data_IF_898966841552
#
_entry.id   IF_898966841552
#
_cell.length_a   1.000
_cell.length_b   1.000
_cell.length_c   1.000
_cell.angle_alpha   90.00
_cell.angle_beta   90.00
_cell.angle_gamma   90.00
#
_symmetry.space_group_name_H-M   'P 1'
#
loop_
_entity.id
_entity.type
_entity.pdbx_description
1 polymer ?
#
# COMPACT_ATOMS: atom_id res chain seq x y z
N UNK A 1 -3.66 -10.65 -10.54
CA UNK A 1 -3.36 -10.37 -9.23
C UNK A 1 -1.76 -11.22 -9.01
N UNK A 2 -0.66 -10.54 -9.23
CA UNK A 2 0.54 -11.11 -9.34
C UNK A 2 0.90 -11.28 -7.31
N UNK A 3 0.78 -13.25 -7.37
CA UNK A 3 0.66 -13.42 -5.84
C UNK A 3 2.01 -13.19 -5.00
N UNK A 4 3.36 -13.11 -6.03
CA UNK A 4 4.02 -12.88 -5.30
C UNK A 4 4.39 -11.45 -4.95
N UNK A 5 3.72 -10.73 -5.28
CA UNK A 5 3.92 -9.01 -4.93
C UNK A 5 3.01 -8.73 -3.90
N UNK A 6 3.33 -7.80 -3.28
CA UNK A 6 2.86 -7.38 -1.84
C UNK A 6 2.05 -6.35 -2.12
N UNK A 7 0.87 -6.39 -1.93
CA UNK A 7 -0.19 -5.10 -2.18
C UNK A 7 -0.52 -4.52 -1.03
N UNK A 8 -0.23 -3.05 -1.01
CA UNK A 8 -0.90 -2.21 -0.03
C UNK A 8 -1.90 -1.52 -0.27
N UNK A 9 -2.87 -1.11 0.21
CA UNK A 9 -4.36 -0.72 0.00
C UNK A 9 -4.21 0.86 0.71
N UNK A 10 -3.00 1.00 1.90
CA UNK A 10 -2.38 1.99 2.60
C UNK A 10 -1.57 3.26 1.72
N UNK A 11 -1.85 4.47 1.46
CA UNK A 11 -0.44 5.01 1.31
C UNK A 11 -0.29 5.05 2.28
N UNK A 12 1.09 5.95 2.10
CA UNK A 12 2.75 6.28 2.84
C UNK A 12 2.26 7.02 4.22
N UNK A 13 1.41 7.87 3.86
CA UNK A 13 1.18 8.95 4.69
C UNK A 13 -0.24 7.99 5.78
N UNK A 14 -1.05 6.77 5.36
CA UNK A 14 -2.07 6.14 6.29
C UNK A 14 -1.10 5.43 7.59
N UNK A 15 -0.29 4.78 6.43
CA UNK A 15 1.01 3.88 7.51
C UNK A 15 1.58 4.65 8.68
N UNK A 16 2.31 5.98 8.35
CA UNK A 16 3.03 7.00 8.72
C UNK A 16 1.77 7.31 10.08
N UNK A 17 0.83 7.44 9.62
CA UNK A 17 -0.16 7.67 10.91
C UNK A 17 -0.80 6.81 11.76
N UNK A 18 -0.66 5.44 11.27
CA UNK A 18 -1.25 4.50 12.18
C UNK A 18 0.26 3.98 12.74
N UNK A 19 1.55 4.05 12.60
CA UNK A 19 2.49 3.63 12.84
C UNK A 19 2.95 4.65 14.20
N UNK A 20 2.78 6.12 13.99
CA UNK A 20 2.15 6.93 14.88
C UNK A 20 1.59 6.91 16.27
N UNK A 21 0.53 6.63 15.63
CA UNK A 21 -0.74 6.48 16.68
C UNK A 21 -0.41 4.74 17.63
N UNK A 22 0.80 4.00 17.17
CA UNK A 22 1.58 2.77 17.99
C UNK A 22 2.57 3.12 18.50
N UNK A 23 2.84 4.46 18.57
CA UNK A 23 4.07 5.17 19.47
C UNK A 23 5.44 5.34 18.58
N UNK A 24 5.31 5.22 17.49
CA UNK A 24 6.12 5.39 16.18
C UNK A 24 6.61 6.65 15.70
N UNK A 25 7.76 7.79 16.18
CA UNK A 25 8.03 8.43 15.27
C UNK A 25 8.13 8.29 13.99
N UNK A 26 7.55 8.09 12.89
CA UNK A 26 7.61 7.92 11.52
C UNK A 26 7.26 8.89 10.48
N UNK A 27 8.15 9.22 9.56
CA UNK A 27 8.28 10.24 8.61
C UNK A 27 7.58 9.46 7.43
N UNK A 28 7.09 9.81 6.51
CA UNK A 28 6.19 9.36 5.29
C UNK A 28 7.35 8.70 4.57
N UNK A 29 8.99 9.45 4.25
CA UNK A 29 9.89 9.27 3.76
C UNK A 29 10.18 8.30 4.41
N UNK A 30 9.99 7.74 5.59
CA UNK A 30 10.58 6.38 6.52
C UNK A 30 9.97 5.11 6.09
N UNK A 31 8.90 5.53 5.27
CA UNK A 31 7.30 4.69 5.08
C UNK A 31 7.87 4.21 4.12
N UNK A 32 7.95 5.46 3.08
CA UNK A 32 8.85 4.85 1.45
C UNK A 32 9.95 4.32 1.21
N UNK A 33 10.71 4.71 1.78
CA UNK A 33 11.85 3.58 2.25
C UNK A 33 12.01 2.54 2.26
N UNK A 34 11.40 2.06 3.71
CA UNK A 34 10.64 0.72 3.92
C UNK A 34 10.09 0.17 3.13
N UNK A 35 9.23 0.56 2.47
CA UNK A 35 8.10 -0.13 1.30
C UNK A 35 9.09 -0.60 0.56
N UNK A 36 9.84 0.70 -0.31
CA UNK A 36 10.55 -0.31 -1.36
C UNK A 36 11.21 -1.57 -1.16
N UNK A 37 11.83 -1.25 0.23
CA UNK A 37 13.09 -2.49 0.26
C UNK A 37 12.51 -3.40 0.54
N UNK A 38 11.47 -3.37 1.17
CA UNK A 38 10.44 -4.70 1.16
C UNK A 38 9.54 -5.69 -0.08
N UNK A 39 9.95 -4.57 -1.31
CA UNK A 39 8.60 -4.56 -2.36
C UNK A 39 7.34 -4.55 -2.37
N UNK A 40 6.90 -3.65 -1.20
CA UNK A 40 5.56 -3.37 -1.27
C UNK A 40 5.21 -2.29 -2.46
N UNK A 41 4.00 -2.36 -3.25
CA UNK A 41 3.69 -1.46 -4.21
C UNK A 41 1.91 -1.32 -4.07
N UNK A 42 2.07 -0.40 -4.12
CA UNK A 42 0.57 0.50 -4.26
C UNK A 42 -0.57 -0.30 -4.84
N UNK A 43 -1.61 -0.70 -4.80
CA UNK A 43 -2.84 -1.71 -4.99
C UNK A 43 -3.45 -0.44 -6.29
N UNK A 44 -2.96 -0.40 -7.61
CA UNK A 44 -3.89 -0.33 -8.53
C UNK A 44 -5.29 -0.76 -8.53
N UNK A 45 -6.22 0.28 -8.54
CA UNK A 45 -7.64 -0.17 -7.91
C UNK A 45 -7.77 -0.92 -10.13
N UNK A 46 -8.74 -2.37 -9.67
CA UNK A 46 -8.75 -2.95 -11.24
C UNK A 46 -10.14 -2.58 -11.24
N UNK A 47 -10.22 -1.92 -12.51
CA UNK A 47 -11.60 -0.96 -13.39
C UNK A 47 -12.46 -2.60 -13.32
N UNK A 48 -13.55 -2.30 -12.79
CA UNK A 48 -14.63 -3.65 -12.94
C UNK A 48 -14.76 -2.94 -15.13
N UNK A 49 -14.38 -4.15 -15.32
CA UNK A 49 -14.72 -4.20 -16.76
C UNK A 49 -16.36 -4.82 -15.89
N UNK A 50 -17.24 -4.01 -16.84
CA UNK A 50 -18.50 -4.83 -16.86
C UNK A 50 -18.69 -6.08 -18.01
N UNK A 51 -18.32 -6.71 -17.46
CA UNK A 51 -18.41 -8.33 -17.84
C UNK A 51 -20.11 -7.91 -18.33
N UNK A 52 -20.53 -7.27 -19.70
CA UNK A 52 -21.99 -7.96 -19.82
C UNK A 52 -22.29 -9.37 -19.84
N UNK A 53 -23.09 -9.68 -19.22
CA UNK A 53 -24.07 -10.75 -20.03
C UNK A 53 -23.20 -12.06 -20.42
N UNK A 54 -23.14 -13.31 -19.84
CA UNK A 54 -24.07 -14.11 -20.20
C UNK A 54 -24.00 -14.97 -18.85
#
# INVERSE_FOLDING_TARGET
MNEKIKWTNLSCSDIASLLTKEGFKVSRNIVRKLLKNHGYVKRKALKKSLQASI
#
